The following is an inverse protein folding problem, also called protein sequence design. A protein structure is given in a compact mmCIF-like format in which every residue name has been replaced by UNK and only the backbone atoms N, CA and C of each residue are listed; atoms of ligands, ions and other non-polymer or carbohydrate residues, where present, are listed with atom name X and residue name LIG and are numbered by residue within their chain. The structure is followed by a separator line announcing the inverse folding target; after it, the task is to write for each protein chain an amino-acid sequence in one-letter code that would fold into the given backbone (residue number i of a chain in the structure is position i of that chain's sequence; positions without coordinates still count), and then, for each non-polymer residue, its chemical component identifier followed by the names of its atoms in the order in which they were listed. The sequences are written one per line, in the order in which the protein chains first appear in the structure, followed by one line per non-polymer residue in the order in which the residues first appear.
data_IF_733987923726
#
_entry.id   IF_733987923726
#
_cell.length_a   1.000
_cell.length_b   1.000
_cell.length_c   1.000
_cell.angle_alpha   90.00
_cell.angle_beta   90.00
_cell.angle_gamma   90.00
#
_symmetry.space_group_name_H-M   'P 1'
#
loop_
_entity.id
_entity.type
_entity.pdbx_description
1 polymer ?
#
# COMPACT_ATOMS: atom_id res chain seq x y z
N UNK A 1 -1.61 -3.05 25.81
CA UNK A 1 -1.51 -2.74 24.80
C UNK A 1 -0.97 -3.60 24.22
N UNK A 2 -1.15 -3.69 23.07
CA UNK A 2 -0.90 -5.06 21.59
C UNK A 2 0.92 -4.21 21.44
N UNK A 3 1.56 -5.53 21.17
CA UNK A 3 2.84 -4.98 20.53
C UNK A 3 2.91 -4.10 19.70
N UNK A 4 3.48 -3.69 19.50
CA UNK A 4 3.49 -2.60 18.07
C UNK A 4 3.86 -3.45 16.61
N UNK A 5 3.03 -3.45 16.04
CA UNK A 5 3.40 -3.75 14.60
C UNK A 5 4.80 -3.07 14.01
N UNK A 6 5.67 -3.79 13.31
CA UNK A 6 6.88 -3.55 13.10
C UNK A 6 6.67 -3.16 11.56
N UNK A 7 5.91 -1.94 11.36
CA UNK A 7 5.17 -1.82 9.79
C UNK A 7 6.73 -0.91 9.20
N UNK A 8 6.68 -1.22 7.78
CA UNK A 8 7.97 -0.88 7.02
C UNK A 8 7.50 -0.52 5.86
N UNK A 9 8.74 0.08 5.19
CA UNK A 9 8.45 0.72 3.72
C UNK A 9 7.95 -1.09 3.16
N UNK A 10 7.08 -0.57 2.39
CA UNK A 10 6.96 -2.37 1.18
C UNK A 10 6.28 -3.23 1.87
N UNK A 11 5.76 -2.97 3.25
CA UNK A 11 5.06 -3.95 3.40
C UNK A 11 3.56 -3.72 3.13
N UNK A 12 2.95 -4.85 2.40
CA UNK A 12 1.76 -5.15 1.69
C UNK A 12 0.66 -4.93 2.70
N UNK A 13 -0.33 -4.29 2.70
CA UNK A 13 -1.13 -4.34 4.10
C UNK A 13 -2.88 -4.65 3.99
N UNK A 14 -3.38 -5.40 4.16
CA UNK A 14 -4.80 -5.08 4.19
C UNK A 14 -5.43 -4.06 5.46
N UNK A 15 -6.66 -3.44 4.95
CA UNK A 15 -6.61 -2.28 6.21
C UNK A 15 -8.13 -2.10 5.47
N UNK A 16 -8.80 -1.43 6.47
CA UNK A 16 -9.99 -0.77 6.63
C UNK A 16 -9.65 0.63 5.70
N UNK A 17 -10.51 0.29 4.42
CA UNK A 17 -10.31 1.94 3.84
C UNK A 17 -11.13 2.08 3.32
N UNK A 18 -11.92 3.39 2.79
CA UNK A 18 -12.94 4.27 2.18
C UNK A 18 -11.88 4.84 0.93
N UNK A 19 -12.15 4.52 -0.02
CA UNK A 19 -11.52 5.11 -1.34
C UNK A 19 -12.23 6.05 -1.86
N UNK A 20 -11.57 7.23 -2.16
CA UNK A 20 -12.70 8.87 -2.93
C UNK A 20 -13.83 8.13 -3.68
N UNK A 21 -13.96 7.09 -4.58
CA UNK A 21 -15.06 6.74 -5.50
C UNK A 21 -15.88 5.63 -5.09
N UNK A 22 -15.84 5.37 -3.46
CA UNK A 22 -16.90 4.73 -2.88
C UNK A 22 -17.28 4.98 -1.67
N UNK A 23 -18.63 5.22 -1.36
CA UNK A 23 -18.87 5.40 -0.32
C UNK A 23 -18.61 4.24 1.17
N UNK A 24 -18.27 2.92 -0.14
CA UNK A 24 -18.26 1.65 1.14
C UNK A 24 -16.91 1.81 1.79
N UNK A 25 -16.52 1.47 2.98
CA UNK A 25 -15.57 1.34 3.69
C UNK A 25 -15.03 -0.41 3.53
N UNK A 26 -14.45 -0.96 3.15
CA UNK A 26 -14.06 -2.17 2.72
C UNK A 26 -12.56 -2.56 3.15
N UNK A 27 -12.50 -3.98 3.02
CA UNK A 27 -10.50 -4.27 3.50
C UNK A 27 -10.60 -4.41 2.36
N UNK A 28 -9.00 -3.12 1.88
CA UNK A 28 -7.74 -2.72 0.67
C UNK A 28 -6.72 -2.92 1.19
N UNK A 29 -5.95 -3.64 -0.15
CA UNK A 29 -4.74 -3.85 -0.16
C UNK A 29 -4.17 -2.32 -0.27
N UNK A 30 -3.15 -1.78 0.52
CA UNK A 30 -1.90 -0.56 0.31
C UNK A 30 -0.14 -1.30 0.64
N UNK A 31 -0.02 -0.09 0.32
CA UNK A 31 1.26 -0.48 0.21
C UNK A 31 1.97 0.29 1.15
N UNK A 32 2.66 0.21 1.84
CA UNK A 32 3.07 0.86 3.33
C UNK A 32 4.33 1.97 2.90
N UNK A 33 4.08 3.28 3.00
CA UNK A 33 5.46 4.04 2.53
C UNK A 33 6.17 3.91 4.18
N UNK A 34 5.74 4.23 5.13
CA UNK A 34 6.13 4.70 6.81
C UNK A 34 5.28 4.64 7.39
N UNK A 35 5.63 4.57 9.03
CA UNK A 35 5.03 5.27 9.67
C UNK A 35 5.08 5.94 10.76
N UNK A 36 4.14 6.61 11.26
CA UNK A 36 4.50 7.79 12.00
C UNK A 36 3.72 7.98 13.36
N UNK A 37 4.19 7.40 14.57
CA UNK A 37 2.80 8.09 15.44
C UNK A 37 2.11 6.93 15.70
N UNK A 38 1.45 5.97 15.07
CA UNK A 38 0.84 5.29 14.96
C UNK A 38 0.01 5.71 13.65
N UNK A 39 0.22 6.31 12.84
CA UNK A 39 -0.61 6.44 11.19
C UNK A 39 0.45 6.05 10.18
N UNK A 40 -0.36 5.29 9.90
CA UNK A 40 0.72 4.74 8.67
C UNK A 40 0.07 5.25 7.12
N UNK A 41 1.04 6.02 6.67
CA UNK A 41 0.86 6.56 5.36
C UNK A 41 1.00 5.62 4.07
N UNK A 42 0.01 5.64 3.52
CA UNK A 42 0.13 3.88 2.44
C UNK A 42 0.01 4.64 1.05
N UNK A 43 0.15 3.63 0.06
CA UNK A 43 -0.89 3.73 -1.28
C UNK A 43 -1.52 3.03 -1.92
N UNK A 44 -2.15 3.50 -2.47
CA UNK A 44 -3.55 2.31 -2.74
C UNK A 44 -2.94 1.42 -3.72
N UNK A 45 -3.55 0.10 -3.74
CA UNK A 45 -3.61 -0.55 -4.66
C UNK A 45 -4.83 -1.37 -4.99
N UNK A 46 -4.84 -1.41 -6.58
CA UNK A 46 -6.42 -1.55 -7.39
C UNK A 46 -5.98 -2.83 -8.08
N UNK A 47 -7.10 -3.57 -8.34
CA UNK A 47 -6.87 -4.50 -9.30
C UNK A 47 -7.06 -3.95 -10.55
N UNK A 48 -7.60 -3.16 -10.63
CA UNK A 48 -7.95 -2.35 -12.17
C UNK A 48 -7.20 -2.24 -12.86
N UNK A 49 -6.41 -3.24 -13.90
CA UNK A 49 -5.33 -3.11 -14.46
C UNK A 49 -5.30 -2.05 -15.80
N UNK A 50 -6.34 -1.18 -16.37
CA UNK A 50 -6.36 0.10 -16.51
C UNK A 50 -6.24 1.47 -16.07
N UNK A 51 -6.07 1.44 -14.44
CA UNK A 51 -5.04 2.37 -13.72
C UNK A 51 -3.77 2.21 -14.11
N UNK A 52 -3.31 3.48 -14.08
CA UNK A 52 -1.69 4.02 -14.41
C UNK A 52 -1.19 3.56 -12.85
N UNK A 53 0.45 2.65 -13.17
CA UNK A 53 0.77 3.04 -11.68
C UNK A 53 2.13 1.49 -11.84
N UNK A 54 2.23 1.14 -10.63
CA UNK A 54 3.64 0.21 -11.22
C UNK A 54 3.03 -1.39 -10.62
N UNK A 55 3.09 -1.89 -11.66
CA UNK A 55 2.58 -3.42 -11.55
C UNK A 55 2.75 -3.75 -10.79
N UNK A 56 2.16 -5.07 -9.98
CA UNK A 56 2.48 -5.35 -8.63
C UNK A 56 1.68 -6.89 -9.01
N UNK A 57 2.33 -8.02 -9.63
CA UNK A 57 1.81 -9.22 -9.85
C UNK A 57 2.07 -10.52 -8.81
N UNK A 58 1.35 -11.57 -9.38
CA UNK A 58 1.37 -12.79 -8.60
C UNK A 58 2.83 -13.27 -8.26
N UNK A 59 3.60 -12.99 -8.97
CA UNK A 59 5.19 -13.19 -8.74
C UNK A 59 5.53 -12.32 -7.82
N UNK A 60 4.82 -11.13 -7.52
CA UNK A 60 5.50 -10.30 -6.16
C UNK A 60 4.58 -10.51 -5.23
N UNK A 61 3.75 -11.61 -5.25
CA UNK A 61 2.72 -12.38 -4.13
C UNK A 61 1.88 -11.84 -3.98
N UNK A 62 1.05 -11.02 -5.07
CA UNK A 62 -0.33 -10.42 -5.00
C UNK A 62 -1.19 -11.88 -5.16
N UNK A 63 -2.38 -11.54 -4.73
CA UNK A 63 -3.67 -12.64 -4.86
C UNK A 63 -3.80 -12.56 -6.15
N UNK A 64 -4.12 -11.54 -6.72
CA UNK A 64 -4.65 -11.16 -8.11
C UNK A 64 -3.43 -10.29 -8.78
N UNK A 65 -3.70 -9.54 -9.80
CA UNK A 65 -2.77 -8.99 -10.57
C UNK A 65 -2.98 -7.55 -10.10
N UNK A 66 -2.80 -6.96 -9.79
CA UNK A 66 -2.81 -5.56 -9.25
C UNK A 66 -2.09 -4.39 -9.67
N UNK A 67 -2.11 -3.22 -9.78
CA UNK A 67 -1.33 -1.72 -9.66
C UNK A 67 -0.86 -1.26 -8.51
N UNK A 68 0.08 -0.43 -8.43
CA UNK A 68 0.63 0.29 -6.97
C UNK A 68 0.01 1.81 -7.66
N UNK A 69 -0.50 2.51 -7.24
CA UNK A 69 -1.40 3.71 -7.19
C UNK A 69 -0.32 4.95 -6.54
N UNK A 70 0.55 5.20 -6.70
CA UNK A 70 1.53 6.54 -6.08
C UNK A 70 1.33 7.74 -6.19
N UNK A 71 0.09 7.75 -7.16
CA UNK A 71 -0.98 9.13 -7.00
C UNK A 71 -2.18 8.82 -5.74
N UNK A 72 -2.54 8.34 -5.35
CA UNK A 72 -3.12 7.84 -4.36
C UNK A 72 -2.59 7.66 -3.24
N UNK A 73 -2.36 8.57 -2.20
CA UNK A 73 -1.52 8.59 -0.75
C UNK A 73 -2.66 9.11 -0.04
N UNK A 74 -2.85 7.52 1.19
CA UNK A 74 -3.35 7.99 2.40
C UNK A 74 -3.30 7.78 3.64
N UNK A 75 -3.37 8.62 4.31
CA UNK A 75 -3.44 7.77 5.85
C UNK A 75 -4.17 7.17 6.78
N UNK A 76 -3.99 6.19 7.56
CA UNK A 76 -4.66 5.69 8.23
C UNK A 76 -3.95 5.46 9.81
N UNK A 77 -4.84 5.07 10.84
CA UNK A 77 -5.01 4.11 11.93
C UNK A 77 -3.98 3.49 12.12
N UNK A 78 -3.16 2.75 12.60
CA UNK A 78 -2.65 1.50 12.40
C UNK A 78 -3.72 0.34 12.82
N UNK A 79 -4.71 0.77 13.81
CA UNK A 79 -5.92 0.07 14.13
C UNK A 79 -6.73 -0.62 13.08
N UNK A 80 -6.90 0.07 12.31
CA UNK A 80 -7.63 -0.17 10.88
C UNK A 80 -6.50 -1.28 9.93
N UNK A 81 -5.30 -1.34 10.28
CA UNK A 81 -5.10 -2.63 9.29
C UNK A 81 -5.40 -4.20 10.12
N UNK A 82 -5.68 -4.47 9.12
CA UNK A 82 -5.97 -6.05 9.41
C UNK A 82 -4.67 -7.04 9.64
N UNK A 83 -3.99 -7.28 8.44
CA UNK A 83 -2.71 -8.01 8.31
C UNK A 83 -1.91 -7.52 7.57
N UNK A 84 -0.54 -7.82 7.83
CA UNK A 84 0.14 -7.97 6.63
C UNK A 84 0.09 -9.21 5.89
N UNK A 85 -0.17 -9.07 4.97
CA UNK A 85 -0.25 -9.70 3.60
C UNK A 85 1.21 -10.66 3.39
N UNK A 86 1.86 -9.40 2.96
CA UNK A 86 3.19 -9.79 2.43
C UNK A 86 4.32 -8.59 2.43
N UNK A 87 5.53 -8.88 1.88
CA UNK A 87 6.13 -7.40 1.49
C UNK A 87 6.94 -7.61 0.22
N UNK A 88 7.26 -6.56 -0.46
CA UNK A 88 7.84 -6.38 -1.61
C UNK A 88 8.97 -6.63 -1.48
N UNK A 89 9.83 -7.40 -2.81
CA UNK A 89 11.05 -7.55 -3.14
C UNK A 89 11.55 -5.90 -2.65
N UNK A 90 13.10 -6.09 -2.64
CA UNK A 90 14.02 -5.18 -2.49
C UNK A 90 14.07 -4.73 -4.13
N UNK A 91 13.70 -5.38 -5.04
CA UNK A 91 13.88 -4.68 -5.99
C UNK A 91 12.41 -3.88 -6.66
N UNK A 92 11.19 -4.36 -6.03
CA UNK A 92 10.22 -3.87 -6.46
C UNK A 92 10.33 -2.41 -5.35
N UNK A 93 10.41 -2.29 -4.33
CA UNK A 93 11.05 -1.31 -3.09
C UNK A 93 11.88 -0.52 -3.93
N UNK A 94 12.68 -0.65 -4.58
CA UNK A 94 13.84 0.29 -5.39
C UNK A 94 12.98 1.25 -6.61
N UNK A 95 11.93 0.06 -7.30
CA UNK A 95 10.68 1.06 -7.99
C UNK A 95 10.68 2.06 -7.54
N UNK A 96 9.59 1.52 -6.76
CA UNK A 96 8.52 2.06 -5.59
C UNK A 96 9.01 3.47 -4.78
N UNK A 97 10.53 3.36 -4.73
CA UNK A 97 10.72 4.43 -4.27
C UNK A 97 11.32 5.65 -5.51
N UNK A 98 11.96 4.95 -6.46
CA UNK A 98 12.02 6.05 -7.65
C UNK A 98 11.24 6.48 -8.44
N UNK A 99 10.08 5.95 -8.49
CA UNK A 99 8.96 6.68 -9.26
C UNK A 99 8.40 7.81 -8.11
N UNK A 100 8.29 7.40 -6.92
CA UNK A 100 7.76 8.46 -5.72
C UNK A 100 8.71 9.42 -5.66
N UNK A 101 9.54 9.72 -5.49
CA UNK A 101 10.73 10.78 -6.04
C UNK A 101 10.57 11.54 -7.34
N UNK A 102 11.05 10.56 -8.25
CA UNK A 102 10.39 11.31 -9.46
C UNK A 102 9.35 12.32 -9.62
N UNK A 103 8.64 11.96 -8.81
CA UNK A 103 7.04 12.84 -8.55
C UNK A 103 7.14 14.39 -7.68
N UNK A 104 8.27 13.85 -6.98
CA UNK A 104 8.62 15.35 -6.31
C UNK A 104 9.55 16.06 -6.45
N UNK A 105 10.00 15.68 -8.05
CA UNK A 105 11.16 16.62 -8.77
C UNK A 105 10.06 17.85 -9.45
#
# INVERSE_FOLDING_TARGET
MKPGRMLSFGNIILAKAQYTDTFEIKLRPAVVLFEEYGNVICAAITSNLKMRGIPLTKKDGAIKESVIKLNYIFTISEKMINKIIFSLSQEKKEQVKKELISRLN
#
